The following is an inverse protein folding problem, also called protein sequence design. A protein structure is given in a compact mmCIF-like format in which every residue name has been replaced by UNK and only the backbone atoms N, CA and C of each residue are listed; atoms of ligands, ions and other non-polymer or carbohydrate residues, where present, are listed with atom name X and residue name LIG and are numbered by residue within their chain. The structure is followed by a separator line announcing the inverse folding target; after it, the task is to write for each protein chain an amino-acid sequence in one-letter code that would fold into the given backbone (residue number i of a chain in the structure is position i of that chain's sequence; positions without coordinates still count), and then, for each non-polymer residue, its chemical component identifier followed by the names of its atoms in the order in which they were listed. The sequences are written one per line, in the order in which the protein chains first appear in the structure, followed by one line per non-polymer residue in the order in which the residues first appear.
data_IF_011394330841
#
_entry.id   IF_011394330841
#
_cell.length_a   1.000
_cell.length_b   1.000
_cell.length_c   1.000
_cell.angle_alpha   90.00
_cell.angle_beta   90.00
_cell.angle_gamma   90.00
#
_symmetry.space_group_name_H-M   'P 1'
#
loop_
_entity.id
_entity.type
_entity.pdbx_description
1 polymer ?
#
# COMPACT_ATOMS: atom_id res chain seq x y z
N UNK A 1 26.14 -10.02 -4.76
CA UNK A 1 25.45 -9.73 -6.37
C UNK A 1 23.69 -9.40 -6.31
N UNK A 2 23.27 -8.66 -6.78
CA UNK A 2 21.84 -8.27 -6.62
C UNK A 2 20.82 -8.48 -8.45
N UNK A 3 20.21 -9.00 -8.11
CA UNK A 3 18.92 -9.39 -9.95
C UNK A 3 17.61 -9.20 -9.46
N UNK A 4 17.30 -8.62 -10.83
CA UNK A 4 15.49 -7.80 -10.64
C UNK A 4 14.59 -9.21 -10.29
N UNK A 5 13.61 -9.06 -9.73
CA UNK A 5 12.56 -10.41 -9.32
C UNK A 5 11.44 -9.85 -10.08
N UNK A 6 11.19 -8.86 -10.34
CA UNK A 6 9.69 -7.83 -10.64
C UNK A 6 9.64 -6.26 -10.43
N UNK A 7 9.47 -6.28 -11.87
CA UNK A 7 8.39 -4.44 -10.98
C UNK A 7 6.93 -4.31 -11.67
N UNK A 8 6.71 -3.28 -11.02
CA UNK A 8 5.37 -2.49 -11.36
C UNK A 8 5.20 -1.77 -10.14
N UNK A 9 3.56 -1.65 -10.60
CA UNK A 9 2.99 0.22 -9.71
C UNK A 9 3.17 0.05 -8.08
N UNK A 10 3.89 -1.06 -7.28
CA UNK A 10 4.39 -1.42 -6.08
C UNK A 10 5.50 -0.89 -5.92
N UNK A 11 6.37 -0.86 -7.10
CA UNK A 11 8.11 -0.62 -6.92
C UNK A 11 8.74 -1.51 -7.41
N UNK A 12 10.12 -1.73 -7.66
CA UNK A 12 10.83 -2.81 -7.79
C UNK A 12 11.41 -3.56 -6.95
N UNK A 13 11.49 -4.72 -6.87
CA UNK A 13 12.32 -6.16 -6.35
C UNK A 13 13.33 -6.60 -6.77
N UNK A 14 14.10 -6.56 -5.83
CA UNK A 14 15.54 -7.01 -5.77
C UNK A 14 15.73 -8.46 -5.31
N UNK A 15 16.52 -9.57 -5.92
CA UNK A 15 16.95 -10.33 -5.24
C UNK A 15 18.53 -10.35 -4.52
N UNK A 16 18.57 -9.89 -3.45
CA UNK A 16 20.12 -9.62 -3.28
C UNK A 16 21.00 -10.35 -1.67
N UNK A 17 21.81 -10.56 -1.60
CA UNK A 17 22.68 -11.46 -0.79
C UNK A 17 23.46 -10.36 -0.18
N UNK A 18 22.68 -10.87 1.30
CA UNK A 18 23.60 -10.01 2.37
C UNK A 18 24.94 -10.04 2.80
N UNK A 19 25.94 -8.86 2.62
CA UNK A 19 27.23 -9.40 2.64
C UNK A 19 27.40 -9.88 4.60
N UNK A 20 26.84 -9.62 5.36
CA UNK A 20 27.32 -9.69 6.55
C UNK A 20 26.70 -11.24 7.18
N UNK A 21 25.63 -11.41 7.04
CA UNK A 21 24.99 -12.77 7.14
C UNK A 21 25.19 -13.73 5.66
N UNK A 22 25.03 -13.81 4.91
CA UNK A 22 25.08 -14.66 3.80
C UNK A 22 23.73 -14.97 3.20
N UNK A 23 22.85 -14.00 4.25
CA UNK A 23 21.10 -14.38 3.40
C UNK A 23 21.23 -13.62 2.47
N UNK A 24 20.06 -14.94 1.18
CA UNK A 24 19.26 -14.06 0.48
C UNK A 24 18.35 -13.48 0.86
N UNK A 25 18.04 -12.35 -0.24
CA UNK A 25 16.61 -11.29 0.80
C UNK A 25 15.92 -10.82 -0.62
N UNK A 26 14.39 -10.49 -0.51
CA UNK A 26 13.97 -9.17 -1.36
C UNK A 26 13.99 -8.36 -0.89
N UNK A 27 14.54 -7.27 -2.02
CA UNK A 27 14.59 -5.94 -1.17
C UNK A 27 13.40 -5.28 -2.10
N UNK A 28 12.65 -4.37 -1.97
CA UNK A 28 11.59 -3.80 -2.38
C UNK A 28 11.56 -2.25 -2.55
N UNK A 29 12.29 -2.04 -3.07
CA UNK A 29 12.59 -0.27 -3.85
C UNK A 29 11.37 0.19 -4.40
N UNK A 30 10.91 1.31 -3.43
CA UNK A 30 9.91 2.41 -3.84
C UNK A 30 10.42 3.58 -3.65
N UNK A 31 9.74 4.31 -4.84
CA UNK A 31 10.05 5.95 -4.69
C UNK A 31 8.85 6.51 -3.65
N UNK A 32 9.39 7.50 -3.04
CA UNK A 32 8.33 8.45 -2.21
C UNK A 32 7.70 9.08 -2.84
N UNK A 33 6.26 8.90 -2.74
CA UNK A 33 5.33 9.99 -3.53
C UNK A 33 5.16 11.81 -3.52
N UNK A 34 5.38 11.59 -1.72
CA UNK A 34 5.28 12.73 -0.62
C UNK A 34 6.88 12.90 -0.18
N UNK A 35 7.17 14.47 0.15
CA UNK A 35 8.64 14.65 1.03
C UNK A 35 8.26 13.65 2.44
N UNK A 36 6.97 13.19 3.00
CA UNK A 36 7.27 12.75 4.34
C UNK A 36 6.76 10.76 3.82
N UNK A 37 6.61 10.46 2.75
CA UNK A 37 6.74 9.41 2.23
C UNK A 37 5.30 8.36 3.22
N UNK A 38 4.29 9.45 3.48
CA UNK A 38 3.42 8.90 4.13
C UNK A 38 3.00 7.35 4.12
N UNK A 39 2.24 6.99 2.64
CA UNK A 39 1.85 5.94 2.54
C UNK A 39 3.00 4.79 2.08
N UNK A 40 4.17 5.23 1.96
CA UNK A 40 5.07 4.09 2.15
C UNK A 40 5.72 3.88 3.47
N UNK A 41 5.77 4.54 4.57
CA UNK A 41 6.16 5.00 6.00
C UNK A 41 4.98 3.63 6.21
N UNK A 42 3.72 4.05 6.12
CA UNK A 42 2.73 3.48 6.54
C UNK A 42 2.83 1.99 6.28
N UNK A 43 3.07 1.35 5.03
CA UNK A 43 3.42 -0.04 4.66
C UNK A 43 4.38 -0.27 5.40
N UNK A 44 5.68 0.19 5.71
CA UNK A 44 6.61 -0.18 6.93
C UNK A 44 6.12 -0.52 8.00
N UNK A 45 5.95 0.61 8.55
CA UNK A 45 5.29 0.37 9.61
C UNK A 45 3.93 -0.65 10.29
N UNK A 46 3.02 -1.25 8.73
CA UNK A 46 2.60 -2.07 9.24
C UNK A 46 3.29 -3.63 9.06
N UNK A 47 4.33 -3.03 8.21
CA UNK A 47 4.85 -4.82 8.04
C UNK A 47 5.60 -5.27 9.24
N UNK A 48 6.30 -4.07 9.67
CA UNK A 48 7.33 -4.41 11.17
C UNK A 48 6.44 -4.30 12.23
N UNK A 49 5.62 -4.25 12.36
CA UNK A 49 4.89 -4.73 14.00
C UNK A 49 3.77 -5.82 13.45
N UNK A 50 4.29 -6.59 12.51
CA UNK A 50 3.65 -8.54 12.39
C UNK A 50 4.69 -9.34 13.09
N UNK A 51 4.13 -9.75 13.98
CA UNK A 51 4.84 -10.53 14.29
C UNK A 51 5.67 -11.85 13.57
N UNK A 52 6.81 -12.57 13.63
CA UNK A 52 6.80 -13.53 12.59
C UNK A 52 6.05 -14.85 12.75
N UNK A 53 5.62 -15.19 11.76
CA UNK A 53 5.14 -16.25 11.04
C UNK A 53 4.87 -17.02 9.98
N UNK A 54 4.52 -18.47 9.81
CA UNK A 54 4.85 -19.14 8.64
C UNK A 54 4.47 -18.74 7.59
N UNK A 55 3.20 -18.02 7.28
CA UNK A 55 2.43 -17.71 6.18
C UNK A 55 2.39 -16.37 6.09
N UNK A 56 3.53 -15.67 6.87
CA UNK A 56 3.20 -14.41 6.58
C UNK A 56 5.24 -13.72 5.68
N UNK A 57 5.08 -13.21 5.13
CA UNK A 57 6.07 -12.52 4.60
C UNK A 57 6.91 -11.73 5.89
N UNK A 58 8.10 -12.31 6.49
CA UNK A 58 9.48 -11.78 7.12
C UNK A 58 9.88 -10.41 6.74
N UNK A 59 9.55 -9.40 7.78
CA UNK A 59 10.17 -8.14 8.14
C UNK A 59 11.76 -8.39 8.52
N UNK A 60 12.68 -7.64 8.09
CA UNK A 60 14.05 -7.96 8.14
C UNK A 60 14.16 -6.02 8.53
N UNK A 61 14.05 -5.32 7.38
CA UNK A 61 14.78 -4.32 7.80
C UNK A 61 14.15 -3.02 6.66
N UNK A 62 14.17 -2.00 6.57
CA UNK A 62 13.58 -0.77 5.80
C UNK A 62 14.69 0.33 5.97
N UNK A 63 15.06 1.04 5.00
CA UNK A 63 15.88 2.00 5.18
C UNK A 63 14.96 3.09 3.63
N UNK A 64 15.62 4.50 4.23
CA UNK A 64 15.36 5.68 3.57
C UNK A 64 16.95 6.31 2.89
N UNK A 65 16.65 6.06 1.38
CA UNK A 65 17.95 6.79 0.72
C UNK A 65 17.78 8.15 0.16
N UNK A 66 18.33 8.84 0.38
CA UNK A 66 18.46 10.51 -0.11
C UNK A 66 19.29 11.05 -1.19
N UNK A 67 19.91 9.78 -1.97
CA UNK A 67 20.21 10.35 -3.19
C UNK A 67 20.16 10.01 -4.88
N UNK A 68 20.72 11.25 -5.61
CA UNK A 68 20.25 11.21 -6.56
C UNK A 68 20.90 10.03 -7.71
N UNK A 69 21.51 9.40 -7.66
CA UNK A 69 21.76 8.21 -7.59
C UNK A 69 20.98 7.00 -7.44
N UNK A 70 20.49 6.86 -5.84
CA UNK A 70 19.16 6.40 -6.22
C UNK A 70 18.27 6.09 -7.31
N UNK A 71 17.83 7.20 -7.70
CA UNK A 71 16.28 7.82 -8.58
C UNK A 71 16.78 6.91 -10.03
N UNK A 72 18.12 7.60 -10.27
CA UNK A 72 18.75 7.04 -11.72
C UNK A 72 18.42 6.09 -12.15
N UNK A 73 19.48 4.78 -11.35
CA UNK A 73 19.15 3.55 -11.64
C UNK A 73 18.00 2.84 -11.24
N UNK A 74 16.83 3.28 -10.44
CA UNK A 74 15.36 2.89 -10.85
C UNK A 74 14.57 3.67 -11.79
N UNK A 75 14.86 4.79 -12.40
CA UNK A 75 14.53 5.06 -13.67
C UNK A 75 14.54 3.97 -14.29
N UNK A 76 15.83 3.47 -14.97
CA UNK A 76 16.40 2.34 -15.58
C UNK A 76 15.66 1.13 -15.71
N UNK A 77 15.60 0.86 -14.28
CA UNK A 77 14.68 -0.23 -14.02
C UNK A 77 12.85 -0.28 -14.48
N UNK A 78 12.22 0.78 -14.43
CA UNK A 78 10.90 1.30 -14.36
C UNK A 78 10.79 1.55 -15.59
N UNK A 79 11.65 2.22 -16.31
CA UNK A 79 11.68 1.66 -17.76
C UNK A 79 12.10 0.41 -18.30
N UNK A 80 10.62 -0.26 -19.14
CA UNK A 80 9.98 -1.22 -20.31
C UNK A 80 8.41 -1.91 -20.06
N UNK A 81 7.84 -1.31 -20.85
CA UNK A 81 6.56 -1.73 -21.01
C UNK A 81 6.47 -0.83 -22.44
N UNK A 82 7.51 0.09 -23.54
CA UNK A 82 6.87 0.01 -24.89
C UNK A 82 6.19 -0.87 -25.27
N UNK A 83 4.94 -0.94 -26.03
CA UNK A 83 4.07 -1.69 -27.16
C UNK A 83 4.56 -3.25 -27.04
N UNK A 84 3.33 -3.95 -27.23
CA UNK A 84 3.44 -5.35 -28.15
C UNK A 84 1.56 -5.82 -28.57
N UNK A 85 1.28 -4.35 -29.35
CA UNK A 85 0.03 -4.60 -30.18
C UNK A 85 -1.67 -4.83 -30.08
N UNK A 86 -2.20 -3.82 -30.63
CA UNK A 86 -3.49 -4.21 -30.90
C UNK A 86 -4.19 -5.49 -31.16
N UNK A 87 -5.78 -5.40 -30.68
CA UNK A 87 -6.49 -6.41 -31.32
C UNK A 87 -7.79 -5.90 -31.26
N UNK A 88 -8.24 -5.10 -32.05
CA UNK A 88 -9.99 -4.52 -32.25
C UNK A 88 -11.14 -5.80 -32.15
N UNK A 89 -12.32 -5.40 -32.30
CA UNK A 89 -13.96 -6.32 -31.86
C UNK A 89 -13.95 -6.43 -30.65
N UNK A 90 -15.63 -6.52 -30.84
CA UNK A 90 -16.36 -5.73 -30.87
C UNK A 90 -17.66 -5.22 -30.31
N UNK A 91 -18.35 -3.84 -30.26
CA UNK A 91 -19.62 -3.33 -29.73
C UNK A 91 -20.93 -4.42 -29.94
N UNK A 92 -21.77 -4.82 -28.77
CA UNK A 92 -22.70 -5.73 -29.21
C UNK A 92 -23.62 -5.08 -27.96
N UNK A 93 -24.50 -4.33 -29.24
CA UNK A 93 -25.54 -3.66 -28.96
C UNK A 93 -26.64 -4.47 -27.94
N UNK A 94 -27.04 -3.82 -26.64
CA UNK A 94 -27.81 -5.00 -25.90
C UNK A 94 -29.18 -3.83 -25.49
N UNK A 95 -29.95 -3.43 -25.90
CA UNK A 95 -31.05 -2.79 -25.97
C UNK A 95 -32.04 -3.97 -24.71
N UNK A 96 -32.28 -3.25 -23.77
CA UNK A 96 -33.24 -3.83 -23.65
C UNK A 96 -34.57 -2.48 -22.44
N UNK A 97 -35.25 -2.60 -22.47
CA UNK A 97 -36.56 -1.50 -22.39
C UNK A 97 -37.13 -1.96 -20.79
N UNK A 98 -37.45 -0.55 -20.20
CA UNK A 98 -38.74 -0.59 -18.97
C UNK A 98 -38.83 -1.59 -17.91
N UNK A 99 -38.65 -0.87 -16.57
CA UNK A 99 -40.00 -1.06 -15.62
C UNK A 99 -39.55 0.36 -14.86
N UNK A 100 -40.22 1.12 -14.93
CA UNK A 100 -40.68 1.85 -13.44
C UNK A 100 -41.43 1.40 -12.61
N UNK A 101 -40.93 1.44 -11.02
CA UNK A 101 -41.55 0.74 -10.23
C UNK A 101 -41.28 1.57 -8.86
N UNK A 102 -41.74 2.93 -8.79
CA UNK A 102 -42.33 3.74 -7.61
C UNK A 102 -43.24 2.98 -6.26
N UNK A 103 -42.65 3.00 -5.41
CA UNK A 103 -43.36 2.54 -3.90
C UNK A 103 -42.56 3.50 -3.23
N UNK A 104 -44.04 4.26 -2.35
CA UNK A 104 -43.76 4.68 -1.47
C UNK A 104 -43.59 4.29 0.41
N UNK A 105 -43.04 5.14 0.59
CA UNK A 105 -43.53 5.15 2.54
C UNK A 105 -42.83 4.01 2.92
N UNK A 106 -42.38 5.07 4.10
CA UNK A 106 -42.90 5.04 5.94
C UNK A 106 -41.58 5.68 6.47
N UNK A 107 -42.22 6.87 6.96
CA UNK A 107 -41.89 7.68 8.09
C UNK A 107 -41.28 6.89 9.64
N UNK A 108 -40.09 6.81 10.18
CA UNK A 108 -40.79 6.69 11.81
C UNK A 108 -39.77 7.29 12.30
N UNK A 109 -40.00 8.29 13.64
CA UNK A 109 -39.01 8.92 14.05
C UNK A 109 -39.17 8.43 15.41
N UNK A 110 -37.38 8.97 16.22
CA UNK A 110 -38.03 9.07 17.84
C UNK A 110 -36.36 8.20 18.25
N UNK A 111 -35.74 8.40 19.25
CA UNK A 111 -35.38 9.90 20.32
C UNK A 111 -34.22 10.02 20.74
N UNK A 112 -34.08 11.12 20.71
CA UNK A 112 -33.12 11.13 22.24
C UNK A 112 -32.85 11.02 23.81
N UNK A 113 -31.78 10.81 23.60
CA UNK A 113 -30.88 11.18 24.85
C UNK A 113 -29.76 10.11 25.67
N UNK A 114 -28.53 11.84 26.36
CA UNK A 114 -27.96 12.31 26.83
C UNK A 114 -27.77 11.00 27.92
N UNK A 115 -26.00 10.76 28.48
CA UNK A 115 -25.68 11.20 30.11
C UNK A 115 -24.13 11.57 29.66
N UNK A 116 -24.09 12.69 30.37
CA UNK A 116 -22.52 13.11 30.99
C UNK A 116 -22.11 11.89 31.96
N UNK A 117 -20.68 11.94 31.81
CA UNK A 117 -19.78 11.46 32.90
C UNK A 117 -18.37 12.32 33.04
N UNK A 118 -17.96 12.87 33.43
CA UNK A 118 -16.65 13.83 33.74
C UNK A 118 -15.79 12.36 34.57
N UNK A 119 -14.43 12.62 34.57
CA UNK A 119 -13.74 11.77 34.82
C UNK A 119 -12.25 11.53 34.60
N UNK A 120 -11.24 12.43 35.35
CA UNK A 120 -10.23 13.12 35.54
C UNK A 120 -9.02 12.82 35.51
N UNK A 121 -8.27 13.85 35.03
CA UNK A 121 -6.71 13.66 34.90
C UNK A 121 -5.86 13.52 35.79
N UNK A 122 -5.22 12.07 35.30
CA UNK A 122 -4.17 11.70 36.32
C UNK A 122 -2.50 12.41 36.03
N UNK A 123 -2.28 13.20 36.93
CA UNK A 123 -0.95 14.25 36.54
C UNK A 123 0.04 12.74 37.20
N UNK A 124 1.25 13.62 36.51
CA UNK A 124 2.81 12.79 36.49
C UNK A 124 2.95 13.21 38.47
N UNK A 125 3.83 12.26 38.89
CA UNK A 125 4.79 12.74 40.01
C UNK A 125 6.02 11.66 39.63
N UNK A 126 7.11 11.77 39.35
CA UNK A 126 8.29 11.26 39.69
C UNK A 126 9.01 11.22 41.10
N UNK A 127 9.42 10.39 41.35
CA UNK A 127 10.45 10.78 42.49
C UNK A 127 11.70 9.38 41.21
#
# INVERSE_FOLDING_TARGET
DAALLGRGGFGVVLRASSRIDGGEYAIKVVRMATPDGRREMGEVRCMAALPPHANLLRYHASWVEASSDACRWLDDLEEDEEDLDEDEDSESDVGSEGAEGEVRGADDAGSEESASAEGRLGQATHP
#
